data_IF_795271309408
#
_entry.id   IF_795271309408
#
_cell.length_a   1.000
_cell.length_b   1.000
_cell.length_c   1.000
_cell.angle_alpha   90.00
_cell.angle_beta   90.00
_cell.angle_gamma   90.00
#
_symmetry.space_group_name_H-M   'P 1'
#
loop_
_entity.id
_entity.type
_entity.pdbx_description
1 polymer ?
#
# COMPACT_ATOMS: atom_id res chain seq x y z
N UNK A 1 1.43 -0.09 17.03
CA UNK A 1 0.37 1.02 16.69
C UNK A 1 0.78 1.89 15.26
N UNK A 2 -0.19 1.96 14.97
CA UNK A 2 0.41 3.46 13.55
C UNK A 2 0.45 4.62 14.13
N UNK A 3 1.33 5.08 13.34
CA UNK A 3 1.32 7.01 12.96
C UNK A 3 0.61 7.29 11.77
N UNK A 4 0.11 7.79 11.76
CA UNK A 4 0.05 8.84 9.79
C UNK A 4 1.22 10.36 9.96
N UNK A 5 1.46 10.15 8.98
CA UNK A 5 2.04 10.75 8.53
C UNK A 5 1.66 12.16 7.31
N UNK A 6 1.40 12.99 7.45
CA UNK A 6 0.54 13.85 6.26
C UNK A 6 1.92 14.24 5.05
N UNK A 7 2.69 13.73 5.16
CA UNK A 7 3.58 13.91 3.98
C UNK A 7 3.87 12.52 3.00
N UNK A 8 3.48 12.73 1.84
CA UNK A 8 3.91 11.55 0.79
C UNK A 8 5.21 10.92 1.07
N UNK A 9 4.71 9.44 0.44
CA UNK A 9 6.79 8.55 0.78
C UNK A 9 7.48 9.28 -0.91
N UNK A 10 6.87 9.58 -1.61
CA UNK A 10 7.74 10.55 -2.40
C UNK A 10 6.72 11.19 -3.15
N UNK A 11 7.59 12.76 -3.47
CA UNK A 11 6.99 13.80 -4.21
C UNK A 11 5.93 13.65 -5.47
N UNK A 12 5.06 13.68 -5.45
CA UNK A 12 4.67 13.92 -7.03
C UNK A 12 4.37 14.95 -7.55
N UNK A 13 4.38 15.09 -8.91
CA UNK A 13 4.59 16.40 -9.60
C UNK A 13 3.28 15.73 -10.89
N UNK A 14 2.21 16.48 -10.85
CA UNK A 14 1.48 16.13 -12.19
C UNK A 14 1.20 17.75 -12.92
N UNK A 15 1.27 17.55 -13.95
CA UNK A 15 1.33 18.87 -14.95
C UNK A 15 0.01 19.24 -15.40
N UNK A 16 -0.77 17.95 -15.72
CA UNK A 16 -2.17 18.52 -16.25
C UNK A 16 -3.28 17.55 -15.94
N UNK A 17 -4.28 18.00 -15.68
CA UNK A 17 -5.67 16.93 -15.07
C UNK A 17 -5.64 15.61 -16.22
N UNK A 18 -5.61 14.91 -16.23
CA UNK A 18 -6.63 13.78 -17.46
C UNK A 18 -7.46 12.81 -16.98
N UNK A 19 -8.58 12.81 -17.15
CA UNK A 19 -9.58 11.75 -16.94
C UNK A 19 -9.29 9.94 -17.13
N UNK A 20 -8.79 9.89 -18.09
CA UNK A 20 -8.39 8.00 -18.76
C UNK A 20 -7.31 7.97 -17.97
N UNK A 21 -5.99 8.76 -17.63
CA UNK A 21 -4.84 8.21 -17.02
C UNK A 21 -5.53 7.79 -15.58
N UNK A 22 -6.54 8.78 -15.03
CA UNK A 22 -6.87 8.65 -13.44
C UNK A 22 -7.95 7.14 -13.58
N UNK A 23 -8.49 6.96 -14.36
CA UNK A 23 -9.12 5.18 -14.43
C UNK A 23 -8.31 4.21 -14.96
N UNK A 24 -7.16 4.77 -14.85
CA UNK A 24 -6.20 3.68 -15.37
C UNK A 24 -5.65 3.65 -13.56
N UNK A 25 -5.24 4.59 -13.09
CA UNK A 25 -4.30 4.74 -11.78
C UNK A 25 -4.97 4.03 -10.76
N UNK A 26 -6.75 4.13 -10.66
CA UNK A 26 -7.82 3.19 -9.93
C UNK A 26 -7.36 2.58 -9.78
N UNK A 27 -7.61 1.72 -10.86
CA UNK A 27 -7.44 -0.07 -10.92
C UNK A 27 -5.35 -0.16 -9.68
N UNK A 28 -5.01 -0.01 -9.61
CA UNK A 28 -3.70 0.33 -8.58
C UNK A 28 -3.97 0.25 -7.64
N UNK A 29 -5.22 1.47 -7.09
CA UNK A 29 -5.65 1.69 -5.98
C UNK A 29 -6.48 0.93 -5.53
N UNK A 30 -7.33 0.29 -5.97
CA UNK A 30 -8.65 -0.40 -5.34
C UNK A 30 -8.91 -1.50 -6.51
N UNK A 31 -8.13 -2.08 -7.22
CA UNK A 31 -8.18 -3.35 -8.34
C UNK A 31 -7.60 -4.43 -7.67
N UNK A 32 -8.16 -5.67 -7.59
CA UNK A 32 -7.69 -7.25 -7.31
C UNK A 32 -6.28 -7.27 -6.78
N UNK A 33 -5.31 -6.48 -7.52
CA UNK A 33 -3.84 -6.44 -7.79
C UNK A 33 -3.12 -5.28 -7.56
N UNK A 34 -4.15 -4.74 -6.88
CA UNK A 34 -3.91 -3.25 -6.40
C UNK A 34 -3.07 -2.58 -4.92
N UNK A 35 -2.53 -2.02 -4.59
CA UNK A 35 -1.86 -1.58 -3.36
C UNK A 35 -2.80 -1.69 -2.55
N UNK A 36 -3.72 -1.70 -2.39
CA UNK A 36 -4.77 -1.90 -1.04
C UNK A 36 -4.84 -3.20 -1.04
N UNK A 37 -4.99 -3.94 -1.86
CA UNK A 37 -5.41 -5.45 -2.24
C UNK A 37 -3.95 -6.61 -1.42
N UNK A 38 -2.50 -5.55 -1.64
CA UNK A 38 -1.48 -5.89 -1.51
C UNK A 38 -0.97 -5.63 0.37
N UNK A 39 -1.53 -4.53 0.67
CA UNK A 39 -1.36 -4.44 1.95
C UNK A 39 -2.50 -4.82 3.05
N UNK A 40 -3.57 -5.34 2.45
CA UNK A 40 -4.11 -6.00 3.31
C UNK A 40 -3.86 -7.49 3.86
N UNK A 41 -3.26 -8.14 2.71
CA UNK A 41 -2.51 -9.34 2.05
C UNK A 41 -1.45 -9.59 3.56
N UNK A 42 -0.50 -8.48 3.43
CA UNK A 42 0.58 -9.05 4.15
C UNK A 42 0.26 -8.46 5.73
N UNK A 43 -0.56 -7.22 5.95
CA UNK A 43 -0.98 -6.70 7.06
C UNK A 43 -1.72 -8.20 7.52
N UNK A 44 -2.85 -8.99 6.80
CA UNK A 44 -3.66 -10.11 7.59
C UNK A 44 -2.65 -11.46 8.28
N UNK A 45 -1.65 -11.98 6.88
CA UNK A 45 -0.98 -12.74 6.95
C UNK A 45 -0.10 -12.73 7.96
N UNK A 46 0.29 -11.37 8.62
CA UNK A 46 1.19 -11.35 9.87
C UNK A 46 0.70 -11.91 11.27
N UNK A 47 -0.61 -11.66 10.90
CA UNK A 47 -1.64 -12.43 12.36
C UNK A 47 -1.36 -13.74 12.93
N UNK A 48 -1.34 -14.20 11.31
CA UNK A 48 -0.84 -15.92 11.82
C UNK A 48 0.58 -16.48 11.30
N UNK A 49 1.22 -15.78 11.20
CA UNK A 49 2.90 -16.17 10.86
C UNK A 49 3.78 -16.72 12.49
N UNK A 50 4.08 -17.74 12.03
CA UNK A 50 4.82 -18.30 13.23
C UNK A 50 5.88 -18.14 13.49
N UNK A 51 6.66 -17.32 11.87
CA UNK A 51 8.07 -16.74 12.98
C UNK A 51 8.08 -15.04 12.91
N UNK A 52 8.33 -14.67 13.89
CA UNK A 52 8.05 -13.28 14.33
C UNK A 52 8.77 -12.63 13.71
N UNK A 53 10.22 -13.02 13.04
CA UNK A 53 11.46 -12.07 11.94
C UNK A 53 10.05 -11.44 10.95
N UNK A 54 9.94 -13.25 9.97
CA UNK A 54 8.79 -12.53 8.88
C UNK A 54 7.28 -11.73 9.14
N UNK A 55 7.22 -11.99 10.61
CA UNK A 55 5.85 -10.87 10.74
C UNK A 55 6.30 -9.57 10.82
N UNK A 56 7.33 -9.39 11.40
CA UNK A 56 8.27 -8.26 11.60
C UNK A 56 8.22 -7.80 9.64
N UNK A 57 8.85 -8.44 8.83
CA UNK A 57 8.97 -8.22 7.34
C UNK A 57 7.78 -8.17 6.79
N UNK A 58 6.70 -9.21 7.19
CA UNK A 58 5.06 -8.58 6.18
C UNK A 58 4.67 -7.28 6.73
N UNK A 59 5.11 -6.79 8.32
CA UNK A 59 4.56 -5.25 8.83
C UNK A 59 4.92 -4.59 7.80
N UNK A 60 6.98 -4.46 7.72
CA UNK A 60 7.22 -3.34 6.82
C UNK A 60 6.86 -3.36 5.42
N UNK A 61 6.33 -4.46 4.96
CA UNK A 61 5.93 -4.26 3.97
C UNK A 61 4.73 -4.04 3.53
N UNK A 62 3.75 -4.17 4.52
CA UNK A 62 2.26 -3.74 4.32
C UNK A 62 2.17 -2.37 4.56
N UNK A 63 2.92 -1.90 5.52
CA UNK A 63 3.09 -0.16 5.48
C UNK A 63 3.63 0.60 4.65
N UNK A 64 4.68 -0.04 3.71
CA UNK A 64 5.30 0.79 2.48
C UNK A 64 4.35 0.68 1.62
N UNK A 65 3.08 -0.05 1.41
CA UNK A 65 2.23 -0.10 0.39
C UNK A 65 0.64 0.52 0.45
N UNK A 66 0.63 0.63 1.61
CA UNK A 66 -0.07 1.45 2.30
C UNK A 66 -0.20 2.87 2.26
#
# INVERSE_FOLDING_TARGET
>A
MWNYEKRLQFPVNIKEPNAKLAQVIISQFGGPDGELAASMRYLSQRYAMPYREVAGLLTDIGVSVL
#
